data_IF_851269409925
#
_entry.id   IF_851269409925
#
_cell.length_a   1.000
_cell.length_b   1.000
_cell.length_c   1.000
_cell.angle_alpha   90.00
_cell.angle_beta   90.00
_cell.angle_gamma   90.00
#
_symmetry.space_group_name_H-M   'P 1'
#
loop_
_entity.id
_entity.type
_entity.pdbx_description
1 polymer ?
#
# COMPACT_ATOMS: atom_id res chain seq x y z
N UNK A 1 6.54 3.36 20.74
CA UNK A 1 7.52 3.70 20.03
C UNK A 1 7.18 4.69 19.06
N UNK A 2 7.47 6.46 19.43
CA UNK A 2 6.61 7.12 18.08
C UNK A 2 6.96 6.79 16.56
N UNK A 3 6.14 6.60 15.40
CA UNK A 3 6.69 6.24 14.37
C UNK A 3 6.84 7.21 13.89
N UNK A 4 8.39 7.20 13.36
CA UNK A 4 9.18 8.00 12.22
C UNK A 4 9.28 8.20 11.38
N UNK A 5 8.57 7.14 10.84
CA UNK A 5 8.53 6.85 9.18
C UNK A 5 8.00 8.20 8.55
N UNK A 6 7.40 8.75 8.67
CA UNK A 6 6.77 10.14 8.03
C UNK A 6 8.00 11.22 8.30
N UNK A 7 8.63 11.07 8.93
CA UNK A 7 9.86 12.44 9.42
C UNK A 7 11.13 12.22 8.67
N UNK A 8 11.41 10.71 8.05
CA UNK A 8 12.36 10.80 7.44
C UNK A 8 13.07 11.30 6.03
N UNK A 9 14.26 11.73 5.42
CA UNK A 9 14.09 12.31 4.70
C UNK A 9 14.21 11.75 3.15
N UNK A 10 14.34 9.95 3.11
CA UNK A 10 14.45 9.14 2.52
C UNK A 10 13.01 9.01 1.09
N UNK A 11 13.41 9.43 -0.28
CA UNK A 11 11.80 9.19 -0.80
C UNK A 11 10.74 7.98 -0.97
N UNK A 12 9.87 8.79 -0.86
CA UNK A 12 8.87 7.12 -0.49
C UNK A 12 7.66 7.33 -1.76
N UNK A 13 7.01 6.41 -1.62
CA UNK A 13 5.90 6.47 -2.84
C UNK A 13 4.68 7.65 -2.62
N UNK A 14 4.54 7.97 -1.41
CA UNK A 14 3.80 8.77 -1.09
C UNK A 14 4.08 10.54 -1.57
N UNK A 15 5.72 10.90 -1.57
CA UNK A 15 6.28 11.83 -2.07
C UNK A 15 6.33 11.96 -3.43
N UNK A 16 6.42 10.30 -4.10
CA UNK A 16 6.10 10.78 -5.59
C UNK A 16 4.46 10.81 -5.90
N UNK A 17 3.59 10.80 -5.04
CA UNK A 17 2.09 10.93 -5.17
C UNK A 17 1.68 12.25 -5.02
N UNK A 18 2.81 13.22 -3.97
CA UNK A 18 2.97 14.25 -4.36
C UNK A 18 2.90 15.14 -5.19
N UNK A 19 4.19 14.72 -6.04
CA UNK A 19 4.80 14.99 -6.82
C UNK A 19 3.98 15.19 -8.41
N UNK A 20 3.57 13.76 -8.09
CA UNK A 20 2.59 13.54 -9.37
C UNK A 20 1.00 14.46 -9.43
N UNK A 21 0.77 14.91 -8.04
CA UNK A 21 -0.06 15.44 -7.83
C UNK A 21 -0.36 16.94 -8.65
N UNK A 22 1.10 17.19 -8.23
CA UNK A 22 1.74 18.85 -8.45
C UNK A 22 1.92 18.95 -9.92
N UNK A 23 2.55 18.17 -10.45
CA UNK A 23 3.07 17.68 -12.09
C UNK A 23 1.56 17.94 -12.77
N UNK A 24 0.98 17.01 -12.44
CA UNK A 24 -0.47 16.38 -13.27
C UNK A 24 -1.52 16.71 -12.40
N UNK A 25 -2.27 17.91 -12.27
CA UNK A 25 -2.78 18.15 -11.05
C UNK A 25 -4.26 17.62 -12.44
N UNK A 26 -5.08 16.90 -11.86
CA UNK A 26 -6.32 15.82 -12.20
C UNK A 26 -7.41 16.37 -11.42
N UNK A 27 -8.63 16.48 -11.92
CA UNK A 27 -10.30 16.60 -11.09
C UNK A 27 -10.07 15.58 -10.45
N UNK A 28 -10.02 15.89 -8.83
CA UNK A 28 -10.53 14.47 -8.32
C UNK A 28 -12.26 14.49 -7.85
N UNK A 29 -12.93 13.12 -7.80
CA UNK A 29 -14.25 13.17 -7.57
C UNK A 29 -14.06 12.54 -6.45
N UNK A 30 -15.36 12.84 -5.45
CA UNK A 30 -15.05 12.32 -3.46
C UNK A 30 -14.30 12.54 -2.68
N UNK A 31 -14.49 12.30 -1.65
CA UNK A 31 -13.22 13.23 -0.12
C UNK A 31 -12.65 11.78 -0.37
N UNK A 32 -11.30 12.38 -0.55
CA UNK A 32 -9.83 11.56 -0.83
C UNK A 32 -9.89 11.08 1.04
N UNK A 33 -9.63 12.06 1.45
CA UNK A 33 -9.46 11.96 3.60
C UNK A 33 -10.28 11.33 4.02
N UNK A 34 -11.55 11.38 3.29
CA UNK A 34 -12.66 10.39 3.88
C UNK A 34 -12.06 9.25 3.55
N UNK A 35 -11.93 8.82 2.30
CA UNK A 35 -11.46 7.53 1.83
C UNK A 35 -10.28 6.46 2.61
N UNK A 36 -9.20 7.59 2.53
CA UNK A 36 -7.65 7.36 2.99
C UNK A 36 -8.00 6.90 4.63
N UNK A 37 -8.77 7.86 5.43
CA UNK A 37 -8.69 7.84 6.69
C UNK A 37 -9.66 6.36 7.07
N UNK A 38 -10.98 6.04 6.20
CA UNK A 38 -11.47 4.68 6.54
C UNK A 38 -10.26 3.62 6.25
N UNK A 39 -9.16 4.00 5.52
CA UNK A 39 -8.29 2.57 4.74
C UNK A 39 -7.30 2.64 5.95
N UNK A 40 -7.19 3.67 6.83
CA UNK A 40 -6.49 3.45 7.83
C UNK A 40 -7.06 3.09 9.32
N UNK A 41 -8.27 3.39 9.49
CA UNK A 41 -8.90 2.71 10.29
C UNK A 41 -8.41 0.53 9.93
N UNK A 42 -9.22 0.24 8.85
CA UNK A 42 -8.82 -1.15 8.69
C UNK A 42 -7.81 -2.03 8.80
N UNK A 43 -6.30 -1.12 8.24
CA UNK A 43 -4.75 -1.12 8.60
C UNK A 43 -4.73 -0.93 9.67
N UNK A 44 -4.98 0.30 10.50
CA UNK A 44 -4.35 -0.25 12.19
C UNK A 44 -4.93 -1.11 12.84
N UNK A 45 -6.22 -1.78 12.83
CA UNK A 45 -7.20 -2.47 13.12
C UNK A 45 -6.93 -4.07 12.76
N UNK A 46 -5.82 -4.50 11.77
CA UNK A 46 -5.19 -5.39 11.38
C UNK A 46 -4.27 -5.57 11.76
N UNK A 47 -3.20 -4.06 11.60
CA UNK A 47 -1.61 -4.22 11.50
C UNK A 47 -0.99 -4.05 12.56
N UNK A 48 -2.01 -3.16 13.42
CA UNK A 48 -1.06 -2.35 14.75
C UNK A 48 -2.38 -2.23 15.47
N UNK A 49 -2.68 -3.51 16.21
CA UNK A 49 -3.82 -2.85 17.20
C UNK A 49 -3.31 -2.00 18.42
N UNK A 50 -2.07 -1.94 18.44
CA UNK A 50 -2.11 -1.48 19.66
C UNK A 50 -2.21 0.29 19.55
N UNK A 51 -2.24 0.70 18.49
CA UNK A 51 -3.02 2.12 18.17
C UNK A 51 -4.00 2.34 18.26
N UNK A 52 -4.99 1.23 18.28
CA UNK A 52 -6.81 0.85 18.19
C UNK A 52 -7.28 1.29 19.77
N UNK A 53 -8.10 1.67 20.01
CA UNK A 53 -8.82 2.22 21.00
C UNK A 53 -10.41 1.74 20.56
N UNK A 54 -10.65 0.50 20.77
CA UNK A 54 -12.17 0.23 20.99
C UNK A 54 -12.67 0.59 22.26
N UNK A 55 -12.50 0.91 22.58
CA UNK A 55 -13.59 1.50 23.95
C UNK A 55 -13.98 2.78 23.28
N UNK A 56 -13.05 3.70 22.57
CA UNK A 56 -13.33 4.78 22.32
C UNK A 56 -13.51 4.93 20.97
N UNK A 57 -13.64 3.91 19.89
CA UNK A 57 -13.51 3.78 18.12
C UNK A 57 -12.43 4.89 17.92
N UNK A 58 -10.92 4.93 18.26
CA UNK A 58 -10.23 5.47 18.16
C UNK A 58 -8.76 5.06 17.40
N UNK A 59 -8.04 5.31 16.98
CA UNK A 59 -6.63 4.74 16.16
C UNK A 59 -5.90 6.59 16.67
N UNK A 60 -4.94 6.32 17.38
CA UNK A 60 -4.10 7.61 18.31
C UNK A 60 -5.24 8.28 18.36
N UNK A 61 -5.07 9.40 18.17
CA UNK A 61 -5.75 10.91 18.39
C UNK A 61 -7.04 11.13 17.34
N UNK A 62 -7.26 10.09 16.69
CA UNK A 62 -8.61 10.32 15.39
C UNK A 62 -9.74 9.46 15.93
N UNK A 63 -10.82 10.08 15.62
CA UNK A 63 -12.13 9.38 16.49
C UNK A 63 -12.83 9.03 14.84
N UNK A 64 -13.53 8.44 14.89
CA UNK A 64 -14.34 7.47 13.70
C UNK A 64 -15.38 7.48 14.48
N UNK A 65 -16.28 7.53 13.43
CA UNK A 65 -17.86 7.25 13.22
C UNK A 65 -18.57 5.68 13.90
N UNK A 66 -19.51 5.85 14.24
CA UNK A 66 -19.98 4.31 14.72
C UNK A 66 -20.25 3.10 13.00
N UNK A 67 -20.82 4.15 12.56
CA UNK A 67 -20.70 3.55 10.70
C UNK A 67 -19.59 2.72 10.43
N UNK A 68 -18.65 3.81 10.50
CA UNK A 68 -17.19 3.41 10.30
C UNK A 68 -16.68 2.32 10.68
N UNK A 69 -16.60 2.04 12.04
CA UNK A 69 -16.56 1.67 12.98
C UNK A 69 -16.92 0.33 12.88
N UNK A 70 -18.50 -0.22 12.80
CA UNK A 70 -18.66 -1.65 12.20
C UNK A 70 -18.59 -1.74 11.00
N UNK A 71 -18.45 -0.96 9.88
CA UNK A 71 -18.02 -1.51 8.80
C UNK A 71 -16.62 -1.70 8.47
N UNK A 72 -15.75 -1.41 9.18
CA UNK A 72 -14.05 -2.28 9.38
C UNK A 72 -14.16 -3.20 9.85
N UNK A 73 -15.28 -3.50 11.24
CA UNK A 73 -15.39 -4.81 11.84
C UNK A 73 -16.01 -5.95 11.36
N UNK A 74 -16.68 -5.91 10.08
CA UNK A 74 -17.64 -6.85 9.45
C UNK A 74 -16.12 -6.89 8.33
N UNK A 75 -15.70 -5.72 7.78
CA UNK A 75 -14.39 -6.28 6.30
C UNK A 75 -13.59 -6.84 7.01
N UNK A 76 -13.04 -6.90 8.47
CA UNK A 76 -12.01 -7.50 9.07
C UNK A 76 -12.47 -9.37 9.57
N UNK A 77 -13.89 -9.21 9.52
CA UNK A 77 -14.19 -10.83 10.11
C UNK A 77 -14.16 -11.40 8.36
N UNK A 78 -14.71 -10.69 7.50
CA UNK A 78 -14.46 -11.01 6.31
C UNK A 78 -13.42 -11.40 6.01
N UNK A 79 -12.53 -10.84 6.04
CA UNK A 79 -10.87 -11.56 5.79
C UNK A 79 -10.60 -12.28 6.23
N UNK A 80 -10.70 -12.73 7.85
CA UNK A 80 -10.45 -13.71 8.42
C UNK A 80 -11.27 -15.26 8.14
N UNK A 81 -12.81 -15.10 7.29
CA UNK A 81 -13.63 -15.67 6.86
C UNK A 81 -12.88 -16.20 5.86
N UNK A 82 -12.33 -15.22 4.68
CA UNK A 82 -11.37 -15.64 3.87
C UNK A 82 -9.96 -16.64 3.85
N UNK A 83 -9.50 -16.19 5.03
CA UNK A 83 -8.30 -17.42 5.39
C UNK A 83 -9.06 -18.19 5.71
N UNK A 84 -10.08 -18.80 6.26
CA UNK A 84 -10.27 -20.61 6.19
C UNK A 84 -10.15 -21.07 4.88
N UNK A 85 -10.39 -20.53 3.57
CA UNK A 85 -10.64 -20.96 2.32
C UNK A 85 -9.24 -20.60 1.80
N UNK A 86 -8.43 -19.63 2.00
CA UNK A 86 -7.31 -19.04 1.43
C UNK A 86 -6.28 -19.61 2.03
N UNK A 87 -5.25 -20.71 2.02
CA UNK A 87 -4.19 -21.04 2.58
C UNK A 87 -2.77 -19.53 3.04
N UNK A 88 -3.07 -19.08 1.49
CA UNK A 88 -2.23 -18.56 1.52
C UNK A 88 -2.36 -16.90 2.47
N UNK A 89 -3.40 -16.79 2.22
CA UNK A 89 -3.82 -15.66 3.32
C UNK A 89 -4.00 -15.90 4.83
N UNK A 90 -4.26 -17.33 4.98
CA UNK A 90 -3.79 -18.13 6.61
C UNK A 90 -2.50 -17.64 6.94
N UNK A 91 -1.76 -18.15 6.13
CA UNK A 91 -0.20 -18.11 5.95
C UNK A 91 -0.18 -16.13 6.73
N UNK A 92 -0.03 -15.79 5.69
CA UNK A 92 0.19 -13.86 5.73
C UNK A 92 -0.15 -13.45 7.39
N UNK A 93 -1.74 -13.47 7.50
CA UNK A 93 -2.11 -13.24 8.88
C UNK A 93 -1.13 -13.92 9.94
N UNK A 94 -0.87 -15.01 9.90
CA UNK A 94 -0.32 -15.52 11.25
C UNK A 94 1.18 -15.20 10.98
N UNK A 95 2.00 -14.69 9.94
CA UNK A 95 3.51 -15.19 10.19
C UNK A 95 4.22 -13.66 9.22
N UNK A 96 3.02 -12.44 9.05
CA UNK A 96 4.01 -11.85 8.07
C UNK A 96 3.96 -10.70 9.52
N UNK A 97 5.22 -10.14 9.71
CA UNK A 97 5.74 -8.84 10.25
C UNK A 97 4.74 -7.65 9.35
N UNK A 98 3.99 -7.20 10.56
CA UNK A 98 2.82 -5.89 10.05
C UNK A 98 3.97 -4.86 10.21
N UNK A 99 3.82 -3.66 9.07
CA UNK A 99 4.16 -2.63 9.25
C UNK A 99 5.70 -2.25 8.73
N UNK A 100 6.36 -3.40 8.32
CA UNK A 100 7.84 -3.15 8.60
C UNK A 100 8.31 -1.93 7.40
N UNK A 101 9.36 -1.23 7.73
CA UNK A 101 9.51 -0.43 6.97
C UNK A 101 10.86 -0.72 6.50
N UNK A 102 11.30 -0.17 5.74
CA UNK A 102 12.61 -0.51 4.63
C UNK A 102 13.52 0.72 3.99
N UNK A 103 14.54 0.73 4.04
CA UNK A 103 15.25 2.36 3.11
C UNK A 103 16.38 1.00 2.26
N UNK A 104 16.14 1.69 0.95
CA UNK A 104 17.29 1.53 0.24
C UNK A 104 18.07 2.86 0.01
N UNK A 105 19.16 3.25 0.72
CA UNK A 105 20.10 4.03 0.25
C UNK A 105 21.52 3.80 -1.24
N UNK A 106 21.24 4.82 -1.51
CA UNK A 106 21.84 5.09 -3.23
C UNK A 106 21.14 4.15 -4.25
N UNK A 107 19.74 4.08 -4.14
CA UNK A 107 19.26 3.36 -5.31
C UNK A 107 19.65 3.57 -6.70
N UNK A 108 20.09 2.73 -7.44
CA UNK A 108 20.47 3.45 -8.43
C UNK A 108 19.31 3.12 -9.78
N UNK A 109 19.29 4.32 -10.49
CA UNK A 109 18.26 4.34 -11.37
C UNK A 109 18.94 4.46 -12.18
N UNK A 110 17.97 4.13 -13.81
CA UNK A 110 18.57 4.68 -15.18
C UNK A 110 17.26 5.60 -15.95
N UNK A 111 17.58 6.81 -16.54
CA UNK A 111 16.64 7.52 -17.70
C UNK A 111 17.14 7.82 -18.70
N UNK A 112 16.93 6.72 -19.81
CA UNK A 112 17.68 6.43 -21.05
C UNK A 112 19.80 6.52 -20.48
N UNK A 113 20.21 7.27 -21.19
CA UNK A 113 21.50 6.93 -20.83
C UNK A 113 22.41 7.74 -19.20
N UNK A 114 21.42 8.69 -18.51
CA UNK A 114 21.82 9.10 -17.62
C UNK A 114 21.57 8.05 -16.33
N UNK A 115 22.35 7.60 -15.60
CA UNK A 115 22.47 7.21 -14.12
C UNK A 115 22.70 8.16 -13.19
N UNK A 116 21.42 8.13 -12.01
CA UNK A 116 21.34 8.75 -10.80
C UNK A 116 21.21 7.57 -9.48
N UNK A 117 21.13 8.41 -8.61
CA UNK A 117 20.55 7.50 -6.93
C UNK A 117 19.92 8.20 -6.58
N UNK A 118 18.87 8.08 -5.73
CA UNK A 118 18.00 8.35 -4.59
C UNK A 118 17.76 7.41 -3.70
N UNK A 119 18.24 7.54 -2.07
CA UNK A 119 17.66 7.24 -1.04
C UNK A 119 16.45 7.06 -0.93
N UNK A 120 15.77 5.72 -0.84
CA UNK A 120 14.35 5.13 -1.11
C UNK A 120 13.99 4.46 0.34
N UNK A 121 12.70 4.24 0.59
CA UNK A 121 12.19 3.86 1.59
C UNK A 121 10.42 3.64 1.27
N UNK A 122 9.85 2.64 2.02
CA UNK A 122 8.52 1.86 1.85
C UNK A 122 8.41 1.04 3.14
N UNK A 123 6.83 1.09 3.44
CA UNK A 123 6.26 0.53 4.78
C UNK A 123 5.31 -0.68 4.24
N UNK A 124 5.43 -1.68 4.09
CA UNK A 124 4.82 -2.66 4.17
C UNK A 124 3.68 -3.32 4.76
N UNK A 125 2.28 -3.16 4.54
CA UNK A 125 1.16 -3.80 5.40
C UNK A 125 1.69 -5.28 6.04
N UNK A 126 2.15 -6.26 5.29
CA UNK A 126 2.58 -7.09 5.38
C UNK A 126 3.88 -7.24 4.97
N UNK A 127 5.18 -7.93 5.89
CA UNK A 127 6.25 -8.73 4.67
C UNK A 127 6.47 -9.75 5.69
N UNK A 128 6.46 -10.72 4.66
CA UNK A 128 6.70 -12.52 4.89
C UNK A 128 8.71 -12.70 5.34
N UNK A 129 9.32 -12.51 5.93
CA UNK A 129 10.79 -12.43 6.02
C UNK A 129 11.45 -13.90 5.71
N UNK A 130 10.89 -15.12 6.26
CA UNK A 130 11.28 -16.60 5.26
C UNK A 130 11.23 -16.48 4.12
N UNK A 131 9.93 -15.63 3.12
CA UNK A 131 10.22 -15.72 1.86
C UNK A 131 11.02 -14.67 1.05
N UNK A 132 10.93 -13.49 1.93
CA UNK A 132 11.48 -12.62 1.47
C UNK A 132 10.87 -11.50 0.56
N UNK A 133 9.32 -11.55 0.91
CA UNK A 133 8.16 -10.52 -0.10
C UNK A 133 7.35 -10.19 0.83
N UNK A 134 6.53 -9.27 0.22
CA UNK A 134 5.37 -8.44 1.25
C UNK A 134 3.93 -8.52 0.70
N UNK A 135 3.03 -7.83 1.02
CA UNK A 135 2.07 -7.51 0.26
C UNK A 135 1.27 -6.45 0.84
N UNK A 136 0.03 -5.64 0.51
CA UNK A 136 -0.45 -4.67 0.62
C UNK A 136 -2.13 -4.74 0.93
N UNK A 137 -2.49 -4.10 1.86
CA UNK A 137 -3.86 -4.50 2.12
C UNK A 137 -4.70 -2.72 1.93
N UNK A 138 -5.63 -3.39 0.90
CA UNK A 138 -6.59 -2.16 0.39
C UNK A 138 -7.83 -2.11 0.65
N UNK A 139 -8.48 -0.92 1.15
CA UNK A 139 -9.87 -1.25 0.94
C UNK A 139 -10.28 -0.66 -0.30
N UNK A 140 -11.17 -1.30 -0.97
CA UNK A 140 -11.74 -0.60 -2.16
C UNK A 140 -13.91 -0.61 -2.33
N UNK A 141 -14.07 -0.21 -3.37
CA UNK A 141 -15.35 -0.24 -3.84
C UNK A 141 -15.57 -1.23 -4.71
N UNK A 142 -14.85 -1.54 -5.12
CA UNK A 142 -14.79 -2.86 -6.04
C UNK A 142 -15.71 -3.95 -5.79
N UNK A 143 -16.76 -4.28 -6.66
CA UNK A 143 -17.71 -5.28 -6.51
C UNK A 143 -17.42 -6.79 -7.04
N UNK A 144 -16.61 -6.90 -7.99
CA UNK A 144 -16.33 -7.81 -8.76
C UNK A 144 -14.35 -8.05 -9.00
N UNK A 145 -13.79 -8.91 -9.42
CA UNK A 145 -12.80 -9.12 -9.02
C UNK A 145 -11.61 -8.08 -10.25
N UNK A 146 -12.66 -8.20 -11.41
CA UNK A 146 -12.28 -7.40 -12.80
C UNK A 146 -12.28 -5.87 -12.46
N UNK A 147 -13.09 -5.35 -11.62
CA UNK A 147 -13.34 -4.53 -10.71
C UNK A 147 -11.39 -3.76 -10.10
N UNK A 148 -11.57 -4.48 -9.14
CA UNK A 148 -10.43 -4.78 -8.44
C UNK A 148 -9.21 -4.50 -9.23
N UNK A 149 -8.70 -4.99 -10.18
CA UNK A 149 -8.02 -5.54 -11.64
C UNK A 149 -7.81 -4.27 -11.89
N UNK A 150 -9.18 -3.38 -12.49
CA UNK A 150 -9.16 -1.80 -12.95
C UNK A 150 -8.49 -1.21 -11.86
N UNK A 151 -8.85 -1.44 -10.31
CA UNK A 151 -8.72 -0.33 -9.42
C UNK A 151 -7.02 -0.28 -9.04
N UNK A 152 -6.38 -1.25 -9.60
CA UNK A 152 -5.04 -1.65 -9.14
C UNK A 152 -3.89 -0.54 -9.82
N UNK A 153 -4.70 -0.55 -11.20
CA UNK A 153 -4.10 0.71 -12.03
C UNK A 153 -4.54 2.16 -11.75
N UNK A 154 -6.11 2.12 -11.58
CA UNK A 154 -6.32 3.77 -11.88
C UNK A 154 -6.12 4.12 -10.25
N UNK A 155 -5.72 3.76 -8.97
CA UNK A 155 -5.55 4.21 -7.90
C UNK A 155 -4.05 4.04 -7.83
N UNK A 156 -2.94 3.70 -8.74
CA UNK A 156 -1.26 3.45 -8.69
C UNK A 156 -0.89 2.41 -7.88
N UNK A 157 -1.73 1.22 -7.68
CA UNK A 157 -1.42 0.49 -6.78
C UNK A 157 0.08 -0.39 -7.15
N UNK A 158 -0.16 -0.86 -8.17
CA UNK A 158 1.10 -1.41 -9.20
C UNK A 158 2.06 -0.31 -8.96
N UNK A 159 2.30 0.83 -9.26
CA UNK A 159 3.44 1.78 -8.94
C UNK A 159 3.68 1.48 -7.96
N UNK A 160 2.94 1.58 -6.73
CA UNK A 160 3.39 1.46 -5.09
C UNK A 160 4.24 0.03 -5.08
N UNK A 161 3.57 -0.96 -5.34
CA UNK A 161 4.19 -2.52 -5.33
C UNK A 161 5.27 -2.49 -5.86
N UNK A 162 5.39 -2.09 -7.35
CA UNK A 162 6.76 -1.86 -8.21
C UNK A 162 7.88 -1.11 -7.38
N UNK A 163 7.59 -0.04 -6.90
CA UNK A 163 9.07 0.73 -5.69
C UNK A 163 9.03 -0.42 -4.86
N UNK A 164 7.93 -0.67 -3.87
CA UNK A 164 8.23 -1.65 -2.75
C UNK A 164 8.99 -2.68 -2.99
N UNK A 165 8.99 -3.43 -4.43
CA UNK A 165 9.50 -4.60 -4.26
C UNK A 165 10.99 -4.37 -4.72
N UNK A 166 11.42 -3.21 -5.57
CA UNK A 166 13.05 -2.51 -6.22
C UNK A 166 13.40 -2.41 -4.68
N UNK A 167 13.07 -1.62 -3.43
CA UNK A 167 13.54 -1.35 -2.60
C UNK A 167 14.21 -2.09 -1.86
N UNK A 168 13.27 -3.45 -1.56
CA UNK A 168 12.66 -4.79 -0.88
C UNK A 168 14.37 -5.49 -1.53
N UNK A 169 14.43 -5.61 -2.78
CA UNK A 169 15.18 -6.30 -3.65
C UNK A 169 14.09 -7.80 -3.88
N UNK A 170 12.95 -7.67 -3.62
CA UNK A 170 11.51 -8.42 -4.14
C UNK A 170 11.11 -9.10 -4.95
N UNK A 171 11.31 -10.18 -5.26
CA UNK A 171 10.71 -11.27 -6.95
C UNK A 171 9.35 -11.26 -7.08
N UNK A 172 8.27 -11.06 -5.63
CA UNK A 172 6.98 -10.97 -5.97
C UNK A 172 6.26 -10.08 -4.80
N UNK A 173 5.00 -9.65 -4.87
CA UNK A 173 4.44 -8.97 -4.14
C UNK A 173 2.65 -9.94 -4.21
N UNK A 174 1.92 -9.13 -3.02
CA UNK A 174 0.63 -9.39 -3.51
C UNK A 174 -0.33 -8.30 -2.75
N UNK A 175 -1.57 -7.85 -3.51
CA UNK A 175 -2.35 -7.05 -2.91
C UNK A 175 -3.77 -7.85 -2.46
N UNK A 176 -4.36 -7.80 -1.18
CA UNK A 176 -5.56 -7.58 -0.56
C UNK A 176 -6.56 -6.59 -0.52
N UNK A 177 -7.65 -6.78 -1.39
CA UNK A 177 -8.32 -5.66 -1.35
C UNK A 177 -10.05 -6.15 -0.91
N UNK A 178 -10.29 -5.59 0.23
CA UNK A 178 -11.98 -6.01 0.95
C UNK A 178 -12.73 -4.66 0.62
N UNK A 179 -14.11 -5.29 -0.23
CA UNK A 179 -14.62 -4.33 -0.72
C UNK A 179 -15.73 -3.74 1.06
N UNK A 180 -15.60 -2.38 0.22
CA UNK A 180 -16.58 -1.35 1.58
C UNK A 180 -18.41 -1.74 0.82
N UNK A 181 -18.44 -2.30 -0.39
CA UNK A 181 -19.88 -2.23 -1.16
C UNK A 181 -20.58 -3.65 -0.50
N UNK A 182 -19.70 -4.93 -0.23
CA UNK A 182 -20.26 -5.87 -0.14
C UNK A 182 -19.48 -7.06 0.44
N UNK A 183 -18.43 -6.68 1.16
CA UNK A 183 -17.35 -7.32 1.87
C UNK A 183 -16.53 -8.36 1.25
N UNK A 184 -16.53 -8.39 -0.11
CA UNK A 184 -15.55 -9.40 -0.85
C UNK A 184 -14.26 -9.35 -0.90
N UNK A 185 -13.51 -10.16 -0.41
CA UNK A 185 -12.16 -10.18 -0.95
C UNK A 185 -11.72 -10.09 -1.76
N UNK A 186 -10.57 -9.59 -2.60
CA UNK A 186 -10.29 -9.77 -4.09
C UNK A 186 -8.54 -9.88 -3.44
N UNK A 187 -7.79 -10.58 -4.63
CA UNK A 187 -6.26 -10.65 -4.60
C UNK A 187 -5.70 -10.69 -5.83
N UNK A 188 -4.86 -9.59 -5.93
CA UNK A 188 -3.90 -10.01 -6.72
C UNK A 188 -2.21 -9.97 -6.60
N UNK A 189 -1.98 -10.99 -7.68
CA UNK A 189 -0.67 -11.10 -7.33
C UNK A 189 0.77 -10.92 -8.21
N UNK A 190 1.69 -10.06 -7.91
CA UNK A 190 2.78 -9.30 -8.81
C UNK A 190 4.11 -9.64 -8.78
N UNK A 191 4.61 -10.54 -9.79
CA UNK A 191 6.00 -10.78 -10.29
C UNK A 191 6.91 -9.38 -11.37
N UNK A 192 7.83 -9.96 -10.59
CA UNK A 192 8.65 -9.08 -11.37
C UNK A 192 9.18 -9.61 -12.56
N UNK A 193 8.66 -8.15 -13.40
CA UNK A 193 9.01 -8.97 -15.20
C UNK A 193 7.86 -9.06 -15.40
N UNK A 194 6.79 -9.19 -14.72
CA UNK A 194 4.92 -9.57 -15.05
C UNK A 194 4.76 -7.92 -15.73
N UNK A 195 3.32 -7.97 -16.55
CA UNK A 195 2.80 -6.79 -16.73
C UNK A 195 2.11 -5.56 -15.81
N UNK A 196 1.84 -5.75 -14.65
CA UNK A 196 1.50 -4.71 -13.57
C UNK A 196 3.18 -4.55 -13.25
N UNK A 197 3.56 -5.40 -12.78
CA UNK A 197 5.10 -4.88 -12.24
C UNK A 197 5.63 -3.90 -13.64
N UNK A 198 5.87 -4.10 -14.34
CA UNK A 198 6.57 -3.26 -15.44
C UNK A 198 6.07 -2.20 -15.94
N UNK A 199 4.43 -2.28 -15.85
CA UNK A 199 4.10 -0.84 -15.86
C UNK A 199 3.99 -0.15 -14.93
N UNK A 200 3.71 -0.54 -13.25
CA UNK A 200 4.22 0.09 -12.01
C UNK A 200 5.56 0.35 -11.95
N UNK A 201 6.32 -0.08 -12.67
CA UNK A 201 7.87 0.36 -12.25
C UNK A 201 7.96 1.76 -13.73
N UNK A 202 7.48 1.42 -14.77
CA UNK A 202 7.52 2.83 -15.59
C UNK A 202 6.67 3.77 -14.92
N UNK A 203 5.97 3.79 -14.03
CA UNK A 203 5.26 4.86 -13.61
C UNK A 203 5.78 6.12 -12.39
N UNK A 204 6.48 4.61 -11.56
CA UNK A 204 7.82 5.58 -10.95
C UNK A 204 8.85 5.75 -11.31
N UNK A 205 9.08 5.24 -12.40
CA UNK A 205 10.84 5.65 -12.95
C UNK A 205 10.83 6.87 -13.39
N UNK A 206 9.70 7.31 -14.04
CA UNK A 206 9.43 8.73 -14.42
C UNK A 206 9.29 9.78 -12.94
N UNK A 207 8.48 9.55 -12.67
CA UNK A 207 8.64 10.21 -10.78
C UNK A 207 9.88 10.51 -9.88
N UNK A 208 10.49 9.58 -10.24
CA UNK A 208 11.33 9.31 -9.42
C UNK A 208 12.93 9.93 -10.14
N UNK A 209 12.91 10.36 -11.42
CA UNK A 209 14.00 11.18 -12.23
C UNK A 209 13.11 12.15 -12.30
N UNK A 210 11.75 12.77 -11.69
CA UNK A 210 11.35 14.03 -11.94
C UNK A 210 11.86 14.62 -10.37
N UNK A 211 11.74 13.76 -9.42
CA UNK A 211 12.13 13.94 -8.02
C UNK A 211 13.40 14.35 -8.29
N UNK A 212 14.54 13.75 -8.34
CA UNK A 212 15.63 13.88 -8.71
C UNK A 212 16.24 15.41 -9.41
N UNK A 213 15.08 15.54 -10.46
CA UNK A 213 15.53 16.87 -10.86
C UNK A 213 15.04 18.02 -10.39
N UNK A 214 14.14 18.14 -10.00
CA UNK A 214 13.53 19.14 -8.98
C UNK A 214 13.81 19.22 -7.78
N UNK A 215 14.09 18.62 -6.99
CA UNK A 215 14.18 18.27 -5.71
C UNK A 215 15.76 18.21 -4.80
N UNK A 216 16.14 16.81 -5.12
CA UNK A 216 17.88 16.51 -5.10
C UNK A 216 18.04 17.60 -5.77
#
# INVERSE_FOLDING_TARGET
MQDTYYSRSEVSNSDLTELKNLLYPRTQYGNKEKAFKFGSLVDAMLTEQERVRYDKRMVDDVLYSGEDWELALAMIKSLRMEARRDPFLAQVLVKAETQRFMVNKAQKFQYGNFEYTLDTRCKWDWWLPTFGFGGDLKTTFAQSQKQFDEAVDFFDWDRSRAWYMDIAGSRQDFIYGISKKNQKIFKVFIKRGDPIYLKGKEKYDELAFRWWMLIE
#
